data_IF_617498289672
#
_entry.id   IF_617498289672
#
_cell.length_a   1.000
_cell.length_b   1.000
_cell.length_c   1.000
_cell.angle_alpha   90.00
_cell.angle_beta   90.00
_cell.angle_gamma   90.00
#
_symmetry.space_group_name_H-M   'P 1'
#
loop_
_entity.id
_entity.type
_entity.pdbx_description
1 polymer ?
#
# COMPACT_ATOMS: atom_id res chain seq x y z
N UNK A 1 -6.61 -2.91 -6.92
CA UNK A 1 -6.18 -1.77 -6.89
C UNK A 1 -4.92 -1.69 -5.70
N UNK A 2 -3.49 -0.79 -6.12
CA UNK A 2 -2.45 -0.85 -5.55
C UNK A 2 -2.61 0.44 -4.29
N UNK A 3 -1.93 -0.28 -3.07
CA UNK A 3 -2.10 -0.04 -1.64
C UNK A 3 -1.11 1.09 -1.81
N UNK A 4 -1.38 2.41 -0.90
CA UNK A 4 -0.46 3.47 -0.57
C UNK A 4 -0.25 3.43 0.51
N UNK A 5 1.10 3.92 0.96
CA UNK A 5 1.54 4.05 2.33
C UNK A 5 2.06 5.32 2.72
N UNK A 6 1.46 5.73 3.64
CA UNK A 6 1.83 7.29 3.75
C UNK A 6 2.50 7.19 5.08
N UNK A 7 4.18 8.25 5.13
CA UNK A 7 4.47 7.86 6.05
C UNK A 7 4.71 9.51 7.06
N UNK A 8 4.03 9.45 8.26
CA UNK A 8 4.21 10.91 8.71
C UNK A 8 5.26 10.95 9.93
N UNK A 9 5.75 12.27 10.15
CA UNK A 9 6.58 12.31 11.26
C UNK A 9 5.45 12.27 12.84
N UNK A 10 5.60 12.19 14.14
CA UNK A 10 5.05 11.97 15.14
C UNK A 10 5.86 13.60 15.88
N UNK A 11 4.67 14.21 16.18
CA UNK A 11 5.55 16.01 16.93
C UNK A 11 5.07 15.64 18.13
N UNK A 12 6.24 16.10 19.29
CA UNK A 12 5.72 16.13 20.56
C UNK A 12 4.78 17.55 20.96
N UNK A 13 4.28 17.53 21.59
CA UNK A 13 3.27 18.25 21.80
C UNK A 13 3.64 19.72 22.40
N UNK A 14 4.72 20.33 22.15
CA UNK A 14 5.24 21.21 22.70
C UNK A 14 5.29 22.19 21.30
N UNK A 15 5.52 21.41 19.97
CA UNK A 15 5.17 23.17 18.96
C UNK A 15 4.47 22.31 18.04
N UNK A 16 3.61 23.31 17.95
CA UNK A 16 2.07 23.00 16.69
C UNK A 16 3.00 23.52 15.39
N UNK A 17 4.17 22.38 14.63
CA UNK A 17 4.62 22.36 13.19
C UNK A 17 3.22 20.85 12.70
N UNK A 18 3.12 21.46 11.50
CA UNK A 18 2.25 20.42 10.83
C UNK A 18 3.00 19.18 10.70
N UNK A 19 2.07 18.06 10.88
CA UNK A 19 3.47 16.80 10.46
C UNK A 19 4.08 16.58 9.23
N UNK A 20 5.06 16.71 8.85
CA UNK A 20 5.40 16.38 7.37
C UNK A 20 5.28 15.41 7.11
N UNK A 21 4.26 15.06 6.09
CA UNK A 21 3.63 13.80 5.30
C UNK A 21 4.45 13.90 4.05
N UNK A 22 5.51 12.22 3.89
CA UNK A 22 5.43 11.96 2.62
C UNK A 22 4.97 11.32 2.19
N UNK A 23 3.73 11.23 1.22
CA UNK A 23 3.21 10.76 0.37
C UNK A 23 4.18 9.76 -0.85
N UNK A 24 4.80 8.51 -0.48
CA UNK A 24 5.16 7.99 -1.66
C UNK A 24 4.13 7.17 -2.06
N UNK A 25 3.77 7.13 -3.60
CA UNK A 25 3.65 6.05 -4.70
C UNK A 25 3.96 5.15 -4.33
N UNK A 26 3.49 3.69 -4.20
CA UNK A 26 4.30 2.58 -4.33
C UNK A 26 5.33 2.30 -5.64
N UNK A 27 6.33 1.81 -5.80
CA UNK A 27 7.27 1.83 -6.71
C UNK A 27 6.50 0.90 -8.27
N UNK A 28 6.38 1.57 -9.31
CA UNK A 28 5.38 1.21 -11.04
C UNK A 28 4.03 1.36 -10.15
N UNK A 29 3.61 2.21 -9.18
CA UNK A 29 1.67 3.33 -9.16
C UNK A 29 2.35 4.09 -9.12
N UNK A 30 1.51 5.16 -9.76
CA UNK A 30 1.34 6.40 -10.00
C UNK A 30 1.65 7.44 -10.13
N UNK A 31 2.70 7.97 -9.88
CA UNK A 31 3.96 8.87 -10.47
C UNK A 31 5.09 8.44 -10.73
N UNK A 32 5.58 7.20 -9.97
CA UNK A 32 6.55 6.59 -9.65
C UNK A 32 6.61 5.70 -11.19
N UNK A 33 8.36 6.25 -12.20
CA UNK A 33 8.55 5.43 -13.00
C UNK A 33 8.76 3.83 -13.01
N UNK A 34 8.83 3.16 -14.04
CA UNK A 34 8.46 1.55 -14.17
C UNK A 34 9.93 1.31 -13.59
N UNK A 35 9.71 0.36 -12.75
CA UNK A 35 11.08 -0.35 -12.08
C UNK A 35 10.83 -1.63 -12.31
N UNK A 36 12.42 -1.99 -11.94
CA UNK A 36 13.04 -3.59 -12.50
C UNK A 36 12.00 -4.52 -11.71
N UNK A 37 12.03 -4.29 -10.39
CA UNK A 37 10.95 -5.46 -9.32
C UNK A 37 10.38 -4.87 -9.00
N UNK A 38 8.93 -5.45 -8.32
CA UNK A 38 7.79 -5.18 -7.92
C UNK A 38 7.41 -5.97 -6.87
N UNK A 39 8.06 -7.28 -6.33
CA UNK A 39 7.60 -8.16 -5.18
C UNK A 39 7.33 -7.44 -3.99
N UNK A 40 6.87 -7.83 -2.96
CA UNK A 40 5.99 -7.51 -2.00
C UNK A 40 7.42 -7.06 -0.70
N UNK A 41 8.44 -7.48 -0.89
CA UNK A 41 9.27 -7.84 -0.18
C UNK A 41 10.62 -6.59 -0.41
N UNK A 42 10.73 -6.21 -1.88
CA UNK A 42 11.38 -5.26 -2.08
C UNK A 42 10.23 -3.41 -1.93
N UNK A 43 9.09 -3.17 -1.94
CA UNK A 43 8.74 -2.44 -1.01
C UNK A 43 8.35 -1.95 0.17
N UNK A 44 8.25 -3.30 1.13
CA UNK A 44 8.83 -3.08 2.48
C UNK A 44 10.37 -2.63 2.39
N UNK A 45 11.11 -3.45 2.08
CA UNK A 45 12.53 -2.70 2.08
C UNK A 45 12.60 -0.87 1.66
N UNK A 46 11.76 -0.83 0.51
CA UNK A 46 12.16 0.86 0.37
C UNK A 46 11.10 1.87 1.44
N UNK A 47 10.29 0.93 1.67
CA UNK A 47 9.64 1.39 2.86
C UNK A 47 10.56 2.04 4.41
N UNK A 48 11.13 1.05 4.93
CA UNK A 48 12.14 0.47 5.38
C UNK A 48 13.63 1.40 5.64
N UNK A 49 13.62 1.75 4.27
CA UNK A 49 14.94 2.56 3.41
C UNK A 49 14.98 4.17 3.62
N UNK A 50 13.44 4.42 3.54
CA UNK A 50 12.73 5.88 4.06
C UNK A 50 12.29 6.28 5.22
N UNK A 51 11.86 5.21 6.21
CA UNK A 51 12.08 5.44 7.96
C UNK A 51 13.42 5.57 8.20
N UNK A 52 14.33 5.26 7.61
CA UNK A 52 15.84 5.17 8.26
C UNK A 52 16.40 6.45 7.97
N UNK A 53 15.64 7.25 6.16
CA UNK A 53 16.50 8.10 6.16
C UNK A 53 15.73 9.35 6.76
N UNK A 54 14.85 9.10 7.97
CA UNK A 54 13.76 10.11 8.63
C UNK A 54 14.56 10.04 9.89
N UNK A 55 14.28 11.37 10.42
CA UNK A 55 14.64 11.65 11.84
C UNK A 55 13.51 11.69 12.84
N UNK A 56 13.89 10.75 13.51
CA UNK A 56 12.78 10.60 14.80
C UNK A 56 11.72 9.66 14.68
N UNK A 57 10.84 10.00 15.45
CA UNK A 57 9.73 8.37 15.29
C UNK A 57 8.51 8.75 14.06
N UNK A 58 8.34 7.60 13.20
CA UNK A 58 7.33 7.72 12.39
C UNK A 58 6.12 7.04 12.63
N UNK A 59 5.05 7.59 12.16
CA UNK A 59 3.63 6.85 11.85
C UNK A 59 3.39 6.44 10.33
N UNK A 60 3.18 4.99 10.35
CA UNK A 60 3.12 4.15 8.91
C UNK A 60 1.23 4.42 8.80
N UNK A 61 0.97 4.50 7.69
CA UNK A 61 -0.58 4.53 7.77
C UNK A 61 -0.97 3.44 6.18
N UNK A 62 -1.56 2.75 6.02
CA UNK A 62 -1.30 1.42 5.39
C UNK A 62 -2.98 1.00 4.81
N UNK A 63 -3.26 1.15 3.74
CA UNK A 63 -4.38 1.35 2.99
C UNK A 63 -4.34 -0.38 1.94
N UNK A 64 -5.51 -0.51 2.28
CA UNK A 64 -5.58 -1.95 1.50
C UNK A 64 -4.30 -3.07 1.46
N UNK A 65 -3.90 -3.52 0.49
CA UNK A 65 -2.79 -4.08 0.45
C UNK A 65 -1.44 -3.08 1.04
N UNK A 66 -1.35 -2.02 0.76
CA UNK A 66 -0.59 -1.11 1.43
C UNK A 66 -0.79 -1.57 3.26
N UNK A 67 -1.46 -2.04 3.58
CA UNK A 67 -1.44 -2.69 5.01
C UNK A 67 -0.24 -3.71 5.24
N UNK A 68 0.21 -4.27 4.47
CA UNK A 68 1.08 -5.56 4.42
C UNK A 68 2.15 -4.97 4.79
N UNK A 69 2.25 -3.70 3.55
CA UNK A 69 3.73 -3.18 3.34
C UNK A 69 3.87 -2.14 4.76
N UNK A 70 3.09 -1.63 5.11
CA UNK A 70 3.12 -0.87 6.66
C UNK A 70 3.63 -1.82 7.78
N UNK A 71 2.84 -2.84 7.58
CA UNK A 71 3.12 -3.97 8.80
C UNK A 71 4.16 -4.47 8.60
N UNK A 72 4.85 -5.15 7.40
CA UNK A 72 6.35 -5.14 7.33
C UNK A 72 7.40 -4.67 7.89
N UNK A 73 7.07 -3.25 7.45
CA UNK A 73 8.45 -2.51 7.64
C UNK A 73 8.57 -1.78 9.39
N UNK A 74 6.89 -1.84 10.14
CA UNK A 74 6.95 -1.62 11.25
C UNK A 74 7.69 -2.56 12.17
N UNK A 75 7.75 -3.98 11.65
CA UNK A 75 7.96 -5.42 12.05
C UNK A 75 9.57 -5.14 12.10
N UNK A 76 10.28 -4.78 11.14
CA UNK A 76 11.82 -4.32 11.21
C UNK A 76 12.21 -3.29 11.48
N UNK A 77 11.31 -1.91 11.62
CA UNK A 77 11.78 -1.13 12.44
C UNK A 77 11.30 -0.52 14.07
N UNK A 78 10.61 -1.77 14.93
CA UNK A 78 9.77 -1.31 15.86
C UNK A 78 10.35 -0.33 16.59
N UNK A 79 11.66 0.36 16.76
CA UNK A 79 12.02 1.22 17.47
C UNK A 79 11.72 2.45 17.44
N UNK A 80 11.51 2.96 15.81
CA UNK A 80 11.05 4.21 15.22
C UNK A 80 9.82 4.22 14.42
N UNK A 81 9.03 3.16 14.93
CA UNK A 81 7.71 2.73 14.36
C UNK A 81 6.53 3.65 15.42
N UNK A 82 6.08 4.45 16.03
CA UNK A 82 5.33 4.97 16.93
C UNK A 82 4.01 4.46 16.87
N UNK A 83 3.60 4.68 15.84
CA UNK A 83 1.85 3.82 15.45
C UNK A 83 1.65 3.47 13.90
N UNK A 84 1.29 2.05 13.96
CA UNK A 84 0.70 1.65 12.79
C UNK A 84 -1.10 1.98 12.49
N UNK A 85 -1.80 2.50 11.14
CA UNK A 85 -2.74 2.57 11.15
C UNK A 85 -3.09 1.91 10.10
N UNK A 86 -3.90 1.36 10.18
CA UNK A 86 -4.43 0.37 9.15
C UNK A 86 -6.17 0.96 8.54
N UNK A 87 -6.01 1.19 7.38
CA UNK A 87 -6.87 1.38 7.18
C UNK A 87 -7.90 0.28 5.41
N UNK A 88 -9.11 -0.11 6.16
CA UNK A 88 -9.38 -0.93 5.00
C UNK A 88 -8.67 -2.35 5.27
N UNK A 89 -7.77 -2.85 5.76
CA UNK A 89 -7.58 -3.95 6.09
C UNK A 89 -6.46 -4.10 7.57
N UNK A 90 -6.41 -5.27 7.54
CA UNK A 90 -5.89 -5.79 8.81
C UNK A 90 -4.51 -5.99 9.06
N UNK A 91 -3.91 -6.14 10.44
CA UNK A 91 -2.65 -7.23 10.39
C UNK A 91 -2.24 -8.50 9.49
N UNK A 92 -1.51 -8.71 8.68
CA UNK A 92 -1.50 -10.09 8.02
C UNK A 92 -0.84 -11.01 9.11
N UNK A 93 -1.65 -12.25 8.69
CA UNK A 93 -1.30 -13.42 9.59
C UNK A 93 0.43 -13.87 8.66
N UNK A 94 1.01 -14.63 9.39
CA UNK A 94 1.95 -15.06 8.83
C UNK A 94 2.11 -15.88 7.50
N UNK A 95 2.58 -15.90 6.26
CA UNK A 95 1.92 -16.32 5.10
C UNK A 95 0.74 -15.58 4.60
N UNK A 96 0.25 -14.77 4.75
CA UNK A 96 -0.82 -14.21 4.67
C UNK A 96 -1.02 -13.43 3.08
N UNK A 97 -1.74 -14.01 1.83
CA UNK A 97 -1.74 -12.81 0.94
C UNK A 97 -2.59 -11.85 0.93
N UNK A 98 -2.92 -10.88 0.14
CA UNK A 98 -3.58 -9.87 0.25
C UNK A 98 -5.08 -9.87 -0.66
N UNK A 99 -4.93 -10.83 -1.83
CA UNK A 99 -6.16 -10.92 -2.33
C UNK A 99 -6.24 -11.95 -3.54
N UNK A 100 -6.95 -12.65 -3.93
CA UNK A 100 -7.14 -13.90 -5.39
C UNK A 100 -7.89 -12.69 -6.66
N UNK A 101 -7.02 -12.16 -7.15
CA UNK A 101 -7.63 -12.14 -8.75
C UNK A 101 -7.45 -12.78 -9.43
N UNK A 102 -7.74 -12.79 -10.95
CA UNK A 102 -7.32 -13.51 -11.68
C UNK A 102 -5.80 -13.19 -12.21
N UNK A 103 -4.91 -13.89 -12.49
CA UNK A 103 -3.18 -13.65 -13.06
C UNK A 103 -3.25 -13.79 -14.69
N UNK A 104 -2.93 -12.78 -15.11
CA UNK A 104 -2.73 -12.99 -16.65
C UNK A 104 -1.98 -12.58 -17.19
N UNK A 105 -1.03 -13.51 -17.85
CA UNK A 105 0.43 -13.09 -18.41
C UNK A 105 1.71 -12.51 -16.94
N UNK A 106 1.10 -12.85 -15.80
CA UNK A 106 2.18 -12.80 -14.64
C UNK A 106 1.73 -11.20 -13.82
N UNK A 107 0.32 -11.12 -14.11
CA UNK A 107 0.25 -9.51 -13.64
C UNK A 107 -1.61 -9.76 -12.82
N UNK A 108 -2.02 -9.11 -12.22
CA UNK A 108 -3.47 -8.62 -11.58
C UNK A 108 -4.08 -7.69 -12.42
N UNK A 109 -4.57 -7.90 -13.71
CA UNK A 109 -5.36 -6.92 -14.76
C UNK A 109 -6.53 -6.28 -13.34
N UNK A 110 -7.07 -5.31 -14.24
CA UNK A 110 -8.44 -4.50 -13.64
C UNK A 110 -9.44 -5.58 -13.70
N UNK A 111 -10.18 -6.46 -12.98
CA UNK A 111 -10.80 -7.64 -13.29
C UNK A 111 -12.69 -7.17 -14.12
N UNK A 112 -12.47 -5.74 -14.22
CA UNK A 112 -14.03 -5.65 -15.26
C UNK A 112 -14.87 -4.89 -13.56
N UNK A 113 -15.57 -4.59 -14.34
CA UNK A 113 -17.08 -4.06 -13.29
C UNK A 113 -17.99 -4.76 -12.72
N UNK A 114 -17.51 -6.18 -13.77
CA UNK A 114 -18.65 -7.29 -13.49
C UNK A 114 -18.51 -8.11 -12.35
N UNK A 115 -16.89 -7.86 -11.86
CA UNK A 115 -16.70 -8.68 -11.22
C UNK A 115 -16.84 -8.46 -9.47
N UNK A 116 -17.20 -7.58 -9.05
CA UNK A 116 -17.97 -6.90 -8.01
C UNK A 116 -19.51 -7.14 -7.55
N UNK A 117 -19.78 -7.26 -6.73
CA UNK A 117 -21.04 -7.22 -6.46
C UNK A 117 -21.74 -5.50 -6.30
N UNK A 118 -23.29 -5.87 -6.46
CA UNK A 118 -23.24 -4.35 -6.40
C UNK A 118 -23.51 -3.38 -5.10
N UNK A 119 -23.40 -4.01 -3.78
CA UNK A 119 -23.45 -3.71 -2.49
C UNK A 119 -21.92 -2.83 -2.58
N UNK A 120 -20.84 -3.51 -2.99
CA UNK A 120 -19.51 -2.95 -3.20
C UNK A 120 -19.12 -1.32 -4.07
N UNK A 121 -20.30 -1.56 -5.22
CA UNK A 121 -19.83 -0.33 -6.32
C UNK A 121 -21.34 0.47 -6.65
N UNK A 122 -22.03 0.38 -5.46
CA UNK A 122 -23.30 0.75 -5.49
C UNK A 122 -23.07 2.71 -5.91
N UNK A 123 -22.50 2.84 -4.69
CA UNK A 123 -22.10 4.26 -4.63
C UNK A 123 -20.85 4.89 -6.03
N UNK A 124 -20.49 3.95 -6.20
CA UNK A 124 -19.78 4.67 -7.67
C UNK A 124 -20.72 5.28 -8.84
N UNK A 125 -20.49 6.56 -9.17
CA UNK A 125 -21.54 6.47 -10.62
C UNK A 125 -20.91 6.54 -11.72
N UNK A 126 -21.74 6.30 -12.69
CA UNK A 126 -21.23 5.90 -13.90
C UNK A 126 -20.00 6.66 -14.28
N UNK A 127 -19.70 7.76 -14.31
CA UNK A 127 -18.60 8.93 -14.34
C UNK A 127 -17.57 8.22 -14.30
N UNK A 128 -17.68 7.24 -12.38
CA UNK A 128 -16.48 7.15 -11.97
C UNK A 128 -16.03 6.15 -11.94
N UNK A 129 -16.94 5.03 -12.75
CA UNK A 129 -16.74 3.82 -13.14
C UNK A 129 -15.51 4.13 -14.43
N UNK A 130 -16.30 4.20 -15.07
CA UNK A 130 -15.68 4.73 -17.16
C UNK A 130 -13.96 5.34 -16.25
N UNK A 131 -13.89 6.32 -15.52
CA UNK A 131 -13.19 7.02 -14.94
C UNK A 131 -11.74 6.48 -14.63
N UNK A 132 -12.31 5.68 -13.69
CA UNK A 132 -11.07 4.25 -13.19
C UNK A 132 -10.99 3.31 -13.59
N UNK A 133 -11.67 2.69 -14.78
CA UNK A 133 -11.10 1.64 -15.69
C UNK A 133 -10.68 2.15 -16.68
N UNK A 134 -10.50 3.29 -16.96
CA UNK A 134 -9.72 3.98 -18.06
C UNK A 134 -7.80 4.35 -17.60
N UNK A 135 -8.08 4.11 -16.44
CA UNK A 135 -6.69 4.82 -15.38
C UNK A 135 -6.47 3.61 -14.55
N UNK A 136 -7.21 2.49 -14.83
CA UNK A 136 -6.67 0.85 -13.81
C UNK A 136 -5.56 0.69 -14.29
N UNK A 137 -4.06 0.37 -13.30
CA UNK A 137 -3.04 -0.10 -13.91
C UNK A 137 -2.89 -1.81 -13.41
N UNK A 138 -2.36 -2.37 -14.20
CA UNK A 138 -2.47 -3.76 -14.33
C UNK A 138 -0.68 -3.70 -12.73
N UNK A 139 -1.26 -4.50 -11.86
CA UNK A 139 -0.17 -4.67 -11.00
C UNK A 139 0.62 -6.23 -10.78
N UNK A 140 1.76 -6.42 -11.10
CA UNK A 140 2.09 -7.59 -11.31
C UNK A 140 1.50 -8.61 -9.79
N UNK A 141 2.17 -9.82 -10.59
CA UNK A 141 0.99 -10.82 -9.31
C UNK A 141 1.87 -11.23 -8.48
N UNK A 142 2.77 -11.24 -8.24
CA UNK A 142 3.97 -11.68 -6.52
C UNK A 142 3.56 -9.91 -5.88
N UNK A 143 3.03 -9.25 -6.41
CA UNK A 143 2.24 -7.98 -5.32
C UNK A 143 1.12 -8.50 -4.35
N UNK A 144 -0.45 -9.14 -4.91
CA UNK A 144 -1.04 -9.70 -3.68
C UNK A 144 -0.58 -10.96 -3.36
N UNK A 145 0.37 -11.75 -4.17
CA UNK A 145 0.60 -13.07 -3.71
C UNK A 145 1.41 -13.74 -2.81
N UNK A 146 2.72 -12.81 -2.81
CA UNK A 146 3.35 -13.22 -2.48
C UNK A 146 3.14 -13.40 -0.94
N UNK A 147 3.76 -14.50 0.05
CA UNK A 147 3.93 -14.44 1.61
C UNK A 147 4.82 -13.25 1.86
N UNK A 148 4.28 -12.52 3.13
CA UNK A 148 4.80 -11.96 4.25
C UNK A 148 5.41 -12.69 4.99
N UNK A 149 7.05 -12.36 5.19
CA UNK A 149 7.38 -12.70 6.39
C UNK A 149 7.57 -11.26 7.40
N UNK A 150 6.73 -11.76 8.69
CA UNK A 150 7.28 -11.01 9.92
C UNK A 150 7.94 -12.11 10.38
#
# INVERSE_FOLDING_TARGET
MAGRVIVGRRHSCASRSRPRTALRDASGCGRTGRPVRRDRHHRVGAVVDLIDQLDGDVVLVGHSGGGNVAWGAADRRVDRVGRVILVDTLPPTPGGMIWEFPIVDGVAPFPGWDTFEEREIRDLSEAVRVAVAQRALSVPAQVPTDAITL
#
